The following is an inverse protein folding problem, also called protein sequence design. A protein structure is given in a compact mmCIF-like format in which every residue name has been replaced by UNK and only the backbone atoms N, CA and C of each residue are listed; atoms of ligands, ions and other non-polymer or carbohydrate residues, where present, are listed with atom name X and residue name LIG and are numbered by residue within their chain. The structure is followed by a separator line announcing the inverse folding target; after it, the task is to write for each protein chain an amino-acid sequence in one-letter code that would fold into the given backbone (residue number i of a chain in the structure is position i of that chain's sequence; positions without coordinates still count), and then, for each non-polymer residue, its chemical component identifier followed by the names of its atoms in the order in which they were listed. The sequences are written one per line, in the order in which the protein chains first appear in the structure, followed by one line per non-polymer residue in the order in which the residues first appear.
data_IF_573412502537
#
_entry.id   IF_573412502537
#
_cell.length_a   1.000
_cell.length_b   1.000
_cell.length_c   1.000
_cell.angle_alpha   90.00
_cell.angle_beta   90.00
_cell.angle_gamma   90.00
#
_symmetry.space_group_name_H-M   'P 1'
#
loop_
_entity.id
_entity.type
_entity.pdbx_description
1 polymer ?
#
# COMPACT_ATOMS: atom_id res chain seq x y z
N UNK A 1 2.47 7.75 2.45
CA UNK A 1 1.11 8.31 3.81
C UNK A 1 0.04 7.46 2.67
N UNK A 2 -0.55 7.21 3.72
CA UNK A 2 -2.02 5.78 3.57
C UNK A 2 -3.35 6.58 4.34
N UNK A 3 -4.53 6.98 3.54
CA UNK A 3 -5.11 7.54 4.23
C UNK A 3 -6.79 6.67 3.96
N UNK A 4 -7.47 6.54 5.01
CA UNK A 4 -8.23 5.57 5.03
C UNK A 4 -9.75 6.42 5.34
N UNK A 5 -10.81 6.45 4.76
CA UNK A 5 -12.15 6.63 5.13
C UNK A 5 -13.21 5.40 5.69
N UNK A 6 -13.93 5.78 6.83
CA UNK A 6 -14.62 4.38 7.28
C UNK A 6 -13.89 2.64 6.95
N UNK A 7 -12.72 2.74 7.27
CA UNK A 7 -11.78 1.46 7.29
C UNK A 7 -11.82 1.38 6.08
N UNK A 8 -11.98 2.16 5.11
CA UNK A 8 -11.31 1.64 3.13
C UNK A 8 -10.38 2.62 2.96
N UNK A 9 -9.54 1.97 2.14
CA UNK A 9 -8.40 3.24 2.23
C UNK A 9 -8.51 3.70 0.43
N UNK A 10 -8.50 5.28 0.50
CA UNK A 10 -9.28 6.19 -0.32
C UNK A 10 -8.00 6.76 -0.89
N UNK A 11 -7.12 7.06 -0.28
CA UNK A 11 -5.66 7.63 -0.93
C UNK A 11 -4.12 6.84 -0.52
N UNK A 12 -3.16 6.82 -1.22
CA UNK A 12 -1.99 6.34 -1.06
C UNK A 12 -0.92 7.53 -1.28
N UNK A 13 0.60 7.31 -0.82
CA UNK A 13 1.13 8.16 -1.70
C UNK A 13 2.77 7.88 -0.79
N UNK A 14 3.72 7.89 -1.91
CA UNK A 14 4.99 7.53 -1.45
C UNK A 14 5.94 8.73 -2.24
N UNK A 15 6.32 9.63 -1.64
CA UNK A 15 7.27 10.29 -2.68
C UNK A 15 6.56 11.55 -3.82
N UNK A 16 6.37 10.94 -4.58
CA UNK A 16 5.67 11.12 -5.69
C UNK A 16 4.96 10.44 -6.34
N UNK A 17 5.19 9.34 -6.14
CA UNK A 17 3.79 8.21 -6.34
C UNK A 17 2.87 8.71 -5.32
N UNK A 18 1.16 8.61 -6.54
CA UNK A 18 0.30 7.80 -5.86
C UNK A 18 -0.36 6.89 -5.92
N UNK A 19 -1.94 6.40 -5.64
CA UNK A 19 -2.61 5.21 -5.93
C UNK A 19 -2.18 4.06 -5.44
N UNK A 20 -3.12 2.63 -6.25
CA UNK A 20 -3.18 1.12 -5.71
C UNK A 20 -1.57 0.94 -5.50
N UNK A 21 -0.55 1.24 -6.45
CA UNK A 21 0.67 0.42 -6.39
C UNK A 21 1.59 0.93 -5.31
N UNK A 22 1.65 2.04 -4.58
CA UNK A 22 1.77 2.63 -3.41
C UNK A 22 1.29 1.54 -2.42
N UNK A 23 0.05 0.83 -2.28
CA UNK A 23 0.05 -0.05 -1.29
C UNK A 23 0.66 -1.20 -1.67
N UNK A 24 0.90 -1.35 -2.81
CA UNK A 24 1.70 -2.73 -3.71
C UNK A 24 3.53 -2.86 -2.76
N UNK A 25 3.65 -1.59 -2.80
CA UNK A 25 5.14 -1.29 -2.26
C UNK A 25 5.34 -1.44 -0.52
N UNK A 26 4.27 -0.91 -0.17
CA UNK A 26 4.03 -0.82 1.11
C UNK A 26 4.19 -2.26 1.97
N UNK A 27 3.20 -2.91 1.01
CA UNK A 27 2.85 -4.31 1.37
C UNK A 27 4.20 -5.30 1.61
N UNK A 28 5.29 -4.65 0.66
CA UNK A 28 6.37 -5.77 0.48
C UNK A 28 8.01 -4.99 0.66
N UNK A 29 7.53 -3.61 2.35
CA UNK A 29 8.61 -3.56 3.09
C UNK A 29 9.12 -4.79 4.46
N UNK A 30 10.20 -5.15 4.27
CA UNK A 30 10.33 -6.78 4.94
C UNK A 30 11.49 -5.66 6.10
N UNK A 31 11.75 -4.36 6.28
CA UNK A 31 12.60 -3.57 7.23
C UNK A 31 11.79 -3.26 9.03
N UNK A 32 12.38 -3.20 9.68
CA UNK A 32 12.00 -2.76 10.48
C UNK A 32 11.69 -0.92 10.50
N UNK A 33 10.44 -0.74 10.81
CA UNK A 33 9.75 0.54 10.54
C UNK A 33 8.77 0.65 11.49
N UNK A 34 8.14 2.02 11.67
CA UNK A 34 7.15 2.56 12.72
C UNK A 34 6.18 3.19 11.96
N UNK A 35 4.72 2.38 11.92
CA UNK A 35 3.36 3.24 11.49
C UNK A 35 2.98 4.56 12.51
N UNK A 36 2.94 5.34 12.35
CA UNK A 36 2.28 6.24 12.85
C UNK A 36 0.54 6.61 12.86
N UNK A 37 -0.41 6.55 13.46
CA UNK A 37 -1.78 6.47 12.95
C UNK A 37 -2.34 8.37 13.35
N UNK A 38 -2.79 9.21 12.57
CA UNK A 38 -3.04 9.95 12.63
C UNK A 38 -4.40 10.05 12.63
N UNK A 39 -5.77 10.45 13.63
CA UNK A 39 -6.71 10.22 12.99
C UNK A 39 -7.40 11.61 13.22
N UNK A 40 -8.56 11.64 12.48
CA UNK A 40 -8.98 13.37 11.51
C UNK A 40 -8.37 13.46 10.44
N UNK A 41 -7.26 13.10 9.91
CA UNK A 41 -6.99 13.49 8.73
C UNK A 41 -7.61 13.33 7.38
N UNK A 42 -7.88 14.53 6.70
CA UNK A 42 -8.44 14.47 5.12
C UNK A 42 -7.74 13.88 4.44
N UNK A 43 -7.95 13.14 3.39
CA UNK A 43 -7.14 12.81 2.19
C UNK A 43 -7.13 13.95 1.19
N UNK A 44 -5.86 14.16 0.61
CA UNK A 44 -5.83 15.19 0.05
C UNK A 44 -6.85 15.29 -1.28
N UNK A 45 -6.63 13.88 -1.69
CA UNK A 45 -7.12 12.86 -3.42
C UNK A 45 -8.08 11.58 -2.59
N UNK A 46 -8.87 11.48 -3.87
CA UNK A 46 -9.25 9.93 -4.02
C UNK A 46 -8.36 9.52 -4.80
N UNK A 47 -7.38 8.76 -4.56
CA UNK A 47 -6.74 7.38 -5.67
C UNK A 47 -6.79 6.79 -5.84
N UNK A 48 -6.88 5.52 -4.81
CA UNK A 48 -7.25 4.52 -4.54
C UNK A 48 -8.75 4.00 -5.56
N UNK A 49 -8.45 3.09 -6.38
CA UNK A 49 -9.72 2.84 -7.02
C UNK A 49 -10.03 1.27 -6.62
N UNK A 50 -9.57 0.47 -5.72
CA UNK A 50 -9.78 -1.00 -5.54
C UNK A 50 -10.04 -1.58 -4.28
N UNK A 51 -10.63 -2.50 -3.85
CA UNK A 51 -10.89 -2.91 -2.58
C UNK A 51 -9.79 -2.78 -1.62
N UNK A 52 -9.86 -3.00 -0.62
CA UNK A 52 -9.09 -2.78 0.46
C UNK A 52 -8.38 -4.73 0.47
N UNK A 53 -9.48 -5.95 -0.02
CA UNK A 53 -9.31 -7.34 -0.23
C UNK A 53 -8.18 -7.30 -1.42
N UNK A 54 -9.14 -6.44 -2.66
CA UNK A 54 -8.26 -6.58 -3.55
C UNK A 54 -6.77 -6.10 -3.74
N UNK A 55 -6.34 -4.64 -3.01
CA UNK A 55 -5.47 -4.30 -2.69
C UNK A 55 -3.97 -5.19 -2.12
N UNK A 56 -4.56 -6.15 -1.11
CA UNK A 56 -3.83 -6.95 -0.40
C UNK A 56 -3.32 -7.93 -0.81
N UNK A 57 -4.51 -8.87 -1.63
CA UNK A 57 -3.92 -9.85 -2.57
C UNK A 57 -3.45 -9.54 -3.57
N UNK A 58 -3.17 -8.75 -4.11
CA UNK A 58 -2.46 -8.59 -5.70
C UNK A 58 -0.90 -8.14 -4.68
N UNK A 59 -1.00 -6.93 -3.72
CA UNK A 59 0.34 -6.86 -3.16
C UNK A 59 1.04 -8.27 -2.89
N UNK A 60 0.13 -9.06 -2.32
CA UNK A 60 0.54 -10.64 -2.12
C UNK A 60 1.24 -10.91 -3.02
N UNK A 61 0.56 -11.40 -4.29
CA UNK A 61 1.20 -11.85 -5.45
C UNK A 61 2.18 -11.04 -6.02
N UNK A 62 2.32 -9.94 -5.64
CA UNK A 62 3.60 -8.96 -6.52
C UNK A 62 4.92 -9.49 -5.23
N UNK A 63 5.02 -9.51 -3.95
CA UNK A 63 6.00 -9.93 -3.25
C UNK A 63 5.92 -11.50 -3.03
N UNK A 64 4.99 -12.29 -3.62
CA UNK A 64 5.50 -13.64 -3.81
C UNK A 64 6.13 -14.07 -5.24
N UNK A 65 5.88 -13.20 -6.23
CA UNK A 65 6.86 -13.38 -7.31
C UNK A 65 8.09 -12.31 -7.24
N UNK A 66 8.33 -11.79 -6.28
CA UNK A 66 9.53 -11.14 -6.36
C UNK A 66 10.62 -11.86 -5.70
N UNK A 67 9.84 -12.49 -4.38
CA UNK A 67 10.67 -13.90 -3.39
C UNK A 67 11.27 -14.94 -4.79
N UNK A 68 10.57 -15.22 -5.23
CA UNK A 68 10.53 -16.47 -6.55
C UNK A 68 11.80 -15.88 -7.46
N UNK A 69 11.71 -14.21 -7.78
CA UNK A 69 13.14 -14.63 -8.93
C UNK A 69 13.95 -14.01 -8.13
N UNK A 70 14.08 -13.20 -6.47
CA UNK A 70 15.51 -13.65 -5.96
C UNK A 70 16.04 -14.54 -5.71
N UNK A 71 15.42 -15.70 -4.94
CA UNK A 71 15.54 -17.13 -5.21
C UNK A 71 16.17 -18.01 -6.73
N UNK A 72 15.69 -17.15 -7.25
CA UNK A 72 16.26 -18.18 -8.92
C UNK A 72 17.65 -16.97 -9.79
N UNK A 73 18.17 -16.31 -8.63
CA UNK A 73 19.51 -15.90 -8.68
C UNK A 73 20.37 -15.93 -8.32
#
# INVERSE_FOLDING_TARGET
TLFMDEGRLIHAELGETEGDHVVYEVVGWEDEGEFAVHPNEEAPKSTIASSNESLLMEGCRLLDERKREEAAV
#
